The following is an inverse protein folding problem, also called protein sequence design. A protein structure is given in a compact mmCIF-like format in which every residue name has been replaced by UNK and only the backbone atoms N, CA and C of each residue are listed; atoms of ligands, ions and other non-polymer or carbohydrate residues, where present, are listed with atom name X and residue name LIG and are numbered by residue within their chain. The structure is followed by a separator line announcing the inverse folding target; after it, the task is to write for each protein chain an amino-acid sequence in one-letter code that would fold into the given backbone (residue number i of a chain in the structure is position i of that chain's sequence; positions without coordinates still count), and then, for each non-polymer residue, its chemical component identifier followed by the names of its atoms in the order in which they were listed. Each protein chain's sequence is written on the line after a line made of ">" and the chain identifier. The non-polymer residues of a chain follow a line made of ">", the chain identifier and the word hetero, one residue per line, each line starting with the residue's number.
data_IF_512009360682
#
_entry.id   IF_512009360682
#
_cell.length_a   1.000
_cell.length_b   1.000
_cell.length_c   1.000
_cell.angle_alpha   90.00
_cell.angle_beta   90.00
_cell.angle_gamma   90.00
#
_symmetry.space_group_name_H-M   'P 1'
#
loop_
_entity.id
_entity.type
_entity.pdbx_description
1 polymer ?
#
# COMPACT_ATOMS: atom_id res chain seq x y z
N UNK A 1 15.83 0.52 13.54
CA UNK A 1 15.25 0.33 12.62
C UNK A 1 13.98 -0.60 12.67
N UNK A 2 14.48 -1.31 13.89
CA UNK A 2 12.85 -2.32 13.91
C UNK A 2 11.52 -1.83 14.69
N UNK A 3 12.40 -1.20 15.63
CA UNK A 3 11.32 -0.30 16.51
C UNK A 3 10.48 0.71 15.64
N UNK A 4 11.17 1.54 14.72
CA UNK A 4 10.84 2.29 13.62
C UNK A 4 10.13 1.49 12.44
N UNK A 5 10.13 0.66 12.10
CA UNK A 5 9.05 -0.12 11.36
C UNK A 5 8.03 -0.04 11.72
N UNK A 6 8.19 -0.78 12.92
CA UNK A 6 6.79 -1.46 13.90
C UNK A 6 5.85 0.08 13.85
N UNK A 7 6.82 1.06 14.56
CA UNK A 7 5.65 2.17 14.51
C UNK A 7 5.08 2.90 13.44
N UNK A 8 6.04 3.12 12.57
CA UNK A 8 5.87 3.57 11.05
C UNK A 8 4.94 2.81 10.13
N UNK A 9 4.60 1.28 10.70
CA UNK A 9 3.55 0.52 9.97
C UNK A 9 2.03 1.49 9.97
N UNK A 10 1.58 2.10 11.04
CA UNK A 10 -0.02 2.22 11.07
C UNK A 10 0.22 3.88 10.46
N UNK A 11 1.55 4.69 11.07
CA UNK A 11 2.03 6.16 10.38
C UNK A 11 1.87 5.93 8.93
N UNK A 12 2.24 4.93 8.23
CA UNK A 12 2.49 5.40 6.63
C UNK A 12 0.87 4.75 5.78
N UNK A 13 -0.09 3.95 7.11
CA UNK A 13 -0.90 3.59 6.14
C UNK A 13 -2.26 4.24 6.43
N UNK A 14 -1.43 5.18 7.38
CA UNK A 14 -2.87 6.35 7.94
C UNK A 14 -3.92 5.94 8.94
N UNK A 15 -5.26 6.37 8.77
CA UNK A 15 -6.23 5.81 9.04
C UNK A 15 -6.90 5.24 8.30
N UNK A 16 -6.44 4.69 7.20
CA UNK A 16 -7.09 3.79 6.34
C UNK A 16 -8.98 3.75 6.45
N UNK A 17 -8.90 2.13 6.32
CA UNK A 17 -10.34 2.31 6.15
C UNK A 17 -10.97 2.30 7.47
N UNK A 18 -10.66 3.17 8.91
CA UNK A 18 -11.36 3.38 9.93
C UNK A 18 -11.34 4.74 9.62
N UNK A 19 -11.78 5.83 8.83
CA UNK A 19 -11.73 6.56 8.39
C UNK A 19 -13.45 6.72 7.70
N UNK A 20 -13.42 5.96 6.81
CA UNK A 20 -15.10 5.81 6.03
C UNK A 20 -15.76 5.55 7.18
N UNK A 21 -15.45 4.69 8.32
CA UNK A 21 -16.12 4.26 9.39
C UNK A 21 -16.51 5.43 10.58
N UNK A 22 -15.60 5.97 11.01
CA UNK A 22 -15.96 7.73 10.83
C UNK A 22 -16.36 8.54 10.78
N UNK A 23 -15.96 8.83 8.88
CA UNK A 23 -17.10 9.97 8.60
C UNK A 23 -18.64 9.30 8.56
N UNK A 24 -19.15 8.24 7.97
CA UNK A 24 -20.36 7.40 8.52
C UNK A 24 -20.78 7.56 9.56
N UNK A 25 -20.42 6.71 10.50
CA UNK A 25 -20.61 6.35 11.50
C UNK A 25 -21.04 7.66 12.50
N UNK A 26 -19.80 8.89 12.77
CA UNK A 26 -19.79 9.92 13.52
C UNK A 26 -20.33 10.98 13.08
N UNK A 27 -20.13 11.24 12.08
CA UNK A 27 -20.31 12.44 10.89
C UNK A 27 -21.75 12.62 10.04
N UNK A 28 -22.22 10.95 9.44
CA UNK A 28 -23.17 10.99 8.97
C UNK A 28 -22.48 11.49 7.04
N UNK A 29 -21.94 11.86 6.99
CA UNK A 29 -21.01 11.65 5.48
C UNK A 29 -21.90 11.03 4.61
N UNK A 30 -22.42 11.72 3.31
CA UNK A 30 -23.10 10.95 2.27
C UNK A 30 -21.73 9.80 1.77
N UNK A 31 -21.80 8.93 1.06
CA UNK A 31 -20.86 7.85 0.56
C UNK A 31 -19.57 8.23 -0.33
N UNK A 32 -20.61 9.16 -1.25
CA UNK A 32 -19.45 10.13 -2.62
C UNK A 32 -19.02 11.16 -1.71
N UNK A 33 -19.00 12.04 -1.09
CA UNK A 33 -17.77 12.74 -0.21
C UNK A 33 -17.13 12.07 0.59
N UNK A 34 -17.00 10.94 0.83
CA UNK A 34 -16.14 9.70 1.91
C UNK A 34 -15.32 9.20 0.90
N UNK A 35 -15.81 9.05 -0.42
CA UNK A 35 -15.49 8.46 -1.60
C UNK A 35 -14.29 9.51 -2.07
N UNK A 36 -14.79 10.93 -2.39
CA UNK A 36 -13.72 11.79 -2.89
C UNK A 36 -12.64 12.02 -1.67
N UNK A 37 -12.97 11.79 -0.30
CA UNK A 37 -11.88 12.11 0.35
C UNK A 37 -10.88 11.27 0.56
N UNK A 38 -11.25 9.66 0.40
CA UNK A 38 -9.96 8.95 0.07
C UNK A 38 -9.78 9.23 -0.82
N UNK A 39 -9.99 9.17 -1.73
CA UNK A 39 -9.88 9.51 -3.31
C UNK A 39 -8.59 10.29 -3.02
N UNK A 40 -8.53 11.86 -2.48
CA UNK A 40 -7.46 12.47 -2.19
C UNK A 40 -6.60 11.89 -1.70
N UNK A 41 -6.36 11.32 -0.63
CA UNK A 41 -5.21 10.40 -0.51
C UNK A 41 -4.43 10.04 -1.20
N UNK A 42 -4.93 8.90 -1.59
CA UNK A 42 -4.59 8.21 -3.01
C UNK A 42 -4.18 9.11 -3.76
N UNK A 43 -4.53 9.68 -4.52
CA UNK A 43 -3.90 10.67 -5.90
C UNK A 43 -3.02 11.64 -5.23
N UNK A 44 -2.79 12.27 -4.03
CA UNK A 44 -1.55 12.83 -3.83
C UNK A 44 -0.62 11.96 -3.22
N UNK A 45 -0.92 10.80 -2.63
CA UNK A 45 0.18 9.66 -2.81
C UNK A 45 0.92 9.74 -4.15
N UNK A 46 -0.17 9.45 -4.80
CA UNK A 46 0.26 8.33 -6.07
C UNK A 46 1.11 10.15 -7.01
N UNK A 47 0.86 11.04 -6.91
CA UNK A 47 1.04 12.16 -7.59
C UNK A 47 3.21 12.63 -7.36
N UNK A 48 2.51 12.64 -5.41
CA UNK A 48 3.64 12.76 -4.57
C UNK A 48 4.95 11.58 -4.82
N UNK A 49 4.45 10.44 -5.31
CA UNK A 49 5.70 9.23 -5.88
C UNK A 49 6.78 9.43 -5.90
N UNK A 50 6.62 9.84 -7.16
CA UNK A 50 8.20 9.95 -7.94
C UNK A 50 8.56 11.38 -7.29
N UNK A 51 8.26 12.51 -6.71
CA UNK A 51 8.68 14.00 -6.42
C UNK A 51 9.36 13.39 -4.62
N UNK A 52 8.96 12.54 -4.10
CA UNK A 52 9.56 12.00 -3.05
C UNK A 52 10.63 10.82 -2.69
N UNK A 53 10.34 10.23 -4.03
CA UNK A 53 11.83 9.44 -4.15
C UNK A 53 12.94 10.12 -4.69
N UNK A 54 12.75 11.18 -5.30
CA UNK A 54 13.98 12.36 -6.00
C UNK A 54 14.66 13.22 -4.90
N UNK A 55 13.16 13.83 -3.98
CA UNK A 55 13.81 14.24 -2.48
C UNK A 55 14.54 13.41 -1.55
N UNK A 56 14.05 12.21 -1.38
CA UNK A 56 14.82 11.26 -0.80
C UNK A 56 16.39 11.22 -1.20
N UNK A 57 16.29 10.67 -2.54
CA UNK A 57 17.92 10.34 -2.86
C UNK A 57 19.00 11.80 -3.09
N UNK A 58 17.65 13.12 -3.18
CA UNK A 58 18.94 14.27 -3.64
C UNK A 58 19.16 14.95 -1.65
N UNK A 59 18.62 14.52 -0.62
CA UNK A 59 18.88 15.10 0.60
C UNK A 59 19.62 14.16 1.82
N UNK A 60 20.36 14.93 2.28
CA UNK A 60 21.18 13.94 3.35
C UNK A 60 20.99 13.91 4.73
N UNK A 61 19.68 14.42 4.58
CA UNK A 61 18.57 14.11 6.08
C UNK A 61 17.37 13.18 6.04
N UNK A 62 17.46 11.89 5.86
CA UNK A 62 17.04 11.08 5.19
C UNK A 62 15.77 11.15 6.93
N UNK A 63 16.78 11.05 8.02
CA UNK A 63 15.74 10.85 9.55
C UNK A 63 14.96 12.11 9.74
N UNK A 64 15.78 13.17 8.85
CA UNK A 64 14.59 14.13 9.69
C UNK A 64 13.47 14.13 8.01
N UNK A 65 13.47 13.47 7.44
CA UNK A 65 12.40 13.00 6.36
C UNK A 65 11.14 12.25 6.60
N UNK A 66 12.15 11.26 7.45
CA UNK A 66 11.37 10.18 8.14
C UNK A 66 10.43 11.34 9.70
N UNK A 67 10.79 11.80 10.06
CA UNK A 67 10.23 11.95 11.67
C UNK A 67 9.44 13.17 11.00
N UNK A 68 9.46 14.46 9.76
CA UNK A 68 8.24 14.88 9.30
C UNK A 68 7.82 14.64 8.75
N UNK A 69 7.56 13.55 8.13
CA UNK A 69 6.44 12.79 7.27
C UNK A 69 5.44 11.89 8.21
N UNK A 70 5.90 11.43 9.35
CA UNK A 70 4.92 11.27 10.41
C UNK A 70 4.60 12.10 11.29
N UNK A 71 5.14 13.53 11.52
CA UNK A 71 4.50 14.75 12.11
C UNK A 71 3.32 15.13 11.06
N UNK A 72 3.48 15.36 9.81
CA UNK A 72 2.62 15.78 8.86
C UNK A 72 1.13 14.58 8.90
N UNK A 73 1.65 13.31 9.04
CA UNK A 73 0.54 12.15 9.14
C UNK A 73 -0.50 12.78 10.63
N UNK A 74 0.13 13.05 11.89
CA UNK A 74 0.05 13.48 12.92
C UNK A 74 -0.80 14.42 12.69
N UNK A 75 -0.58 15.30 12.38
CA UNK A 75 -1.52 16.91 11.93
C UNK A 75 -2.56 16.64 11.10
N UNK A 76 -2.31 15.80 10.28
CA UNK A 76 -3.73 15.62 9.13
C UNK A 76 -4.70 14.98 9.83
N UNK A 77 -4.34 13.76 10.86
CA UNK A 77 -5.44 12.99 11.76
C UNK A 77 -6.09 13.71 12.94
N UNK A 78 -5.10 14.79 13.47
CA UNK A 78 -5.18 16.39 13.90
C UNK A 78 -6.41 16.83 13.37
N UNK A 79 -6.41 17.56 12.33
CA UNK A 79 -6.89 18.17 11.47
C UNK A 79 -8.72 17.59 11.00
N UNK A 80 -8.44 16.27 11.16
CA UNK A 80 -9.43 15.58 10.59
C UNK A 80 -10.40 15.39 11.99
N UNK A 81 -9.64 15.44 12.83
CA UNK A 81 -10.68 15.17 14.27
C UNK A 81 -11.50 16.07 14.51
N UNK A 82 -10.41 17.68 14.80
CA UNK A 82 -10.81 18.74 15.03
C UNK A 82 -12.44 19.64 14.34
N UNK A 83 -11.50 19.50 12.80
CA UNK A 83 -12.05 19.66 11.78
C UNK A 83 -13.23 18.72 10.86
N UNK A 84 -13.97 17.96 11.27
CA UNK A 84 -14.41 17.28 10.41
C UNK A 84 -15.18 17.89 9.54
N UNK A 85 -15.21 19.14 8.42
CA UNK A 85 -16.06 19.32 7.63
C UNK A 85 -15.28 19.03 6.37
N UNK A 86 -15.58 18.77 4.94
CA UNK A 86 -15.41 18.74 3.90
C UNK A 86 -14.08 19.26 3.27
N UNK A 87 -13.84 20.43 3.48
CA UNK A 87 -12.71 21.16 2.65
C UNK A 87 -11.18 20.67 3.80
N UNK A 88 -11.81 20.50 4.72
CA UNK A 88 -10.54 20.56 5.96
C UNK A 88 -10.02 18.86 5.84
N UNK A 89 -11.17 17.83 5.48
CA UNK A 89 -10.67 16.75 5.37
C UNK A 89 -10.20 16.19 4.14
N UNK A 90 -10.91 16.59 2.75
CA UNK A 90 -10.00 16.28 1.86
C UNK A 90 -8.24 17.30 1.75
N UNK A 91 -8.26 18.59 2.41
CA UNK A 91 -6.88 19.07 2.26
C UNK A 91 -5.86 18.20 3.48
N UNK A 92 -6.66 17.60 4.69
CA UNK A 92 -5.78 16.38 5.57
C UNK A 92 -5.48 15.23 4.76
N UNK A 93 -6.57 14.67 4.10
CA UNK A 93 -6.10 13.39 3.05
C UNK A 93 -5.21 13.60 2.52
N UNK A 94 -5.07 14.61 2.03
CA UNK A 94 -4.38 15.38 0.52
C UNK A 94 -2.47 14.99 0.97
N UNK A 95 -2.85 15.94 2.88
CA UNK A 95 -1.74 16.17 3.41
C UNK A 95 -1.24 14.47 3.66
N UNK A 96 -1.85 13.88 4.14
CA UNK A 96 -1.65 12.39 4.36
C UNK A 96 -0.89 11.59 3.36
N UNK A 97 -1.77 11.15 2.23
CA UNK A 97 -1.25 11.11 1.00
C UNK A 97 0.24 11.34 0.78
N UNK A 98 0.61 12.77 0.22
CA UNK A 98 1.55 13.01 0.11
C UNK A 98 2.92 12.75 1.37
N UNK A 99 2.65 13.19 2.59
CA UNK A 99 3.26 12.57 3.47
C UNK A 99 3.50 10.96 3.32
N UNK A 100 2.90 10.05 3.28
CA UNK A 100 3.31 8.68 3.29
C UNK A 100 3.64 8.43 2.22
N UNK A 101 4.03 9.28 1.07
CA UNK A 101 4.58 8.82 -0.24
C UNK A 101 6.25 8.88 0.16
N UNK A 102 6.49 9.62 0.67
CA UNK A 102 7.95 10.05 1.63
C UNK A 102 8.44 8.96 2.42
N UNK A 103 7.74 8.07 3.24
CA UNK A 103 7.88 7.06 4.02
C UNK A 103 8.59 5.86 3.25
N UNK A 104 8.46 4.83 2.47
CA UNK A 104 8.44 3.91 2.29
C UNK A 104 10.29 4.38 1.78
N UNK A 105 10.60 5.12 0.35
CA UNK A 105 11.83 5.32 -0.30
C UNK A 105 12.87 6.12 0.93
N UNK A 106 12.35 7.05 2.03
CA UNK A 106 12.84 7.01 3.42
C UNK A 106 13.72 5.61 3.76
N UNK A 107 12.63 4.63 4.23
CA UNK A 107 12.67 3.73 5.68
C UNK A 107 13.75 3.17 4.60
N UNK A 108 13.87 2.46 2.84
CA UNK A 108 14.52 2.54 2.38
C UNK A 108 15.77 2.66 2.51
N UNK A 109 16.17 3.66 2.16
CA UNK A 109 17.68 4.57 1.77
C UNK A 109 18.35 3.91 3.23
N UNK A 110 17.96 4.64 4.84
CA UNK A 110 17.76 4.35 5.99
C UNK A 110 18.27 3.40 5.80
N UNK A 111 17.95 2.45 5.80
CA UNK A 111 17.78 0.52 5.90
C UNK A 111 19.28 0.48 5.03
N UNK A 112 19.41 1.08 3.67
CA UNK A 112 20.82 0.72 2.97
C UNK A 112 21.73 1.15 3.51
N UNK A 113 21.34 2.67 3.95
CA UNK A 113 22.94 2.92 4.36
C UNK A 113 23.49 2.71 5.80
N UNK A 114 22.54 1.87 6.58
CA UNK A 114 23.25 1.34 7.80
C UNK A 114 23.54 -0.09 7.68
N UNK A 115 22.93 -0.88 7.09
CA UNK A 115 23.27 -2.08 6.60
C UNK A 115 24.29 -2.92 5.71
N UNK A 116 24.29 -1.62 4.50
CA UNK A 116 25.44 -2.03 2.97
C UNK A 116 24.51 -2.98 2.32
N UNK A 117 24.33 -3.27 1.11
CA UNK A 117 24.04 -3.83 -0.01
C UNK A 117 23.88 -5.19 0.07
N UNK A 118 24.77 -6.23 1.22
CA UNK A 118 25.11 -7.43 1.25
C UNK A 118 24.07 -7.64 2.41
N UNK A 119 23.77 -6.89 3.61
CA UNK A 119 22.58 -7.37 4.43
C UNK A 119 21.45 -6.64 4.00
N UNK A 120 21.39 -5.98 3.17
CA UNK A 120 20.13 -5.31 2.96
C UNK A 120 19.31 -6.54 2.08
N UNK A 121 18.65 -7.27 1.66
CA UNK A 121 17.69 -8.41 1.58
C UNK A 121 17.09 -8.81 2.49
N UNK A 122 18.03 -9.43 3.88
CA UNK A 122 17.87 -9.68 5.10
C UNK A 122 17.35 -8.75 5.91
N UNK A 123 17.84 -7.50 6.07
CA UNK A 123 16.99 -6.22 6.24
C UNK A 123 15.44 -6.21 5.90
N UNK A 124 15.75 -5.70 4.88
CA UNK A 124 13.90 -5.82 3.86
C UNK A 124 13.23 -6.93 4.31
N UNK A 125 13.69 -8.17 4.46
CA UNK A 125 12.64 -9.11 5.42
C UNK A 125 12.61 -8.92 6.53
N UNK A 126 13.13 -8.49 7.42
CA UNK A 126 13.06 -8.28 8.56
C UNK A 126 11.88 -6.79 8.93
N UNK A 127 12.19 -5.95 8.13
CA UNK A 127 11.74 -4.55 8.43
C UNK A 127 10.37 -4.73 7.71
N UNK A 128 9.79 -6.11 6.57
CA UNK A 128 8.34 -6.03 6.72
C UNK A 128 7.68 -7.35 7.92
N UNK A 129 8.25 -8.24 8.30
CA UNK A 129 8.03 -8.51 9.47
C UNK A 129 7.68 -7.49 10.95
N UNK A 130 8.36 -6.49 10.96
CA UNK A 130 8.21 -5.59 11.94
C UNK A 130 6.80 -4.74 11.77
N UNK A 131 6.97 -4.49 10.41
CA UNK A 131 5.65 -3.86 10.07
C UNK A 131 4.41 -4.77 10.25
N UNK A 132 4.45 -5.56 9.64
CA UNK A 132 3.24 -6.60 9.61
C UNK A 132 2.58 -6.88 11.22
N UNK A 133 3.71 -6.67 12.38
CA UNK A 133 4.23 -6.68 13.67
C UNK A 133 2.97 -5.36 14.16
N UNK A 134 3.64 -3.98 13.79
CA UNK A 134 2.92 -2.90 13.81
C UNK A 134 1.93 -2.98 13.34
N UNK A 135 1.13 -3.20 12.36
CA UNK A 135 -0.16 -3.12 11.39
C UNK A 135 -1.17 -4.01 12.71
N UNK A 136 -0.61 -4.96 12.77
CA UNK A 136 -1.50 -6.21 13.94
C UNK A 136 -1.95 -5.33 15.07
N UNK A 137 -0.66 -4.52 16.29
CA UNK A 137 -0.69 -4.18 16.65
C UNK A 137 -1.64 -3.14 16.80
N UNK A 138 -1.50 -1.63 16.04
CA UNK A 138 -1.96 -1.15 15.96
C UNK A 138 -3.62 -1.40 15.55
N UNK A 139 -3.83 -1.95 14.28
CA UNK A 139 -5.39 -2.50 14.64
C UNK A 139 -5.94 -3.51 15.93
N UNK A 140 -5.24 -3.86 16.40
CA UNK A 140 -5.63 -4.05 18.09
C UNK A 140 -6.20 -2.78 19.25
N UNK A 141 -4.85 -2.47 19.02
CA UNK A 141 -5.21 -1.39 19.66
C UNK A 141 -6.21 -0.46 19.10
N UNK A 142 -6.41 0.23 17.88
CA UNK A 142 -7.80 1.34 17.31
C UNK A 142 -8.80 -0.18 17.76
N UNK A 143 -9.00 -1.17 17.62
CA UNK A 143 -10.08 -1.79 17.94
C UNK A 143 -10.24 -1.05 19.28
N UNK A 144 -9.76 -2.20 20.45
CA UNK A 144 -9.53 -1.59 22.04
C UNK A 144 -9.93 -0.54 22.41
N UNK A 145 -9.14 0.66 21.68
CA UNK A 145 -9.25 2.31 22.37
C UNK A 145 -10.86 2.65 21.13
N UNK A 146 -10.74 2.44 19.97
CA UNK A 146 -11.18 3.36 19.16
C UNK A 146 -13.37 2.80 19.84
N UNK A 147 -13.69 1.42 20.19
CA UNK A 147 -14.78 1.12 20.46
C UNK A 147 -14.95 1.19 22.08
N UNK A 148 -13.95 1.58 22.63
CA UNK A 148 -14.09 1.84 24.44
C UNK A 148 -14.19 3.41 24.53
N UNK A 149 -13.21 4.22 23.86
CA UNK A 149 -13.24 5.40 23.96
C UNK A 149 -13.53 6.77 23.45
N UNK A 150 -14.52 5.39 21.80
CA UNK A 150 -14.66 6.52 21.03
C UNK A 150 -13.74 6.47 19.10
N UNK A 151 -14.53 7.14 18.12
CA UNK A 151 -13.54 7.15 17.48
C UNK A 151 -12.36 8.08 17.14
N UNK A 152 -12.81 8.94 17.93
CA UNK A 152 -11.10 9.95 17.87
C UNK A 152 -9.78 9.26 18.52
N UNK A 153 -10.34 8.32 19.45
CA UNK A 153 -8.90 7.17 19.85
C UNK A 153 -7.65 6.76 18.92
N UNK A 154 -8.66 6.59 17.71
CA UNK A 154 -7.75 5.71 16.38
C UNK A 154 -7.20 6.80 15.84
N UNK A 155 -7.20 7.93 15.59
CA UNK A 155 -6.45 8.78 15.00
C UNK A 155 -5.46 9.26 16.23
N UNK A 156 -5.76 9.48 17.15
CA UNK A 156 -4.49 9.96 18.30
C UNK A 156 -3.57 8.65 18.94
N UNK A 157 -4.04 6.83 18.47
CA UNK A 157 -2.99 6.82 18.20
C UNK A 157 -1.95 6.27 17.27
N UNK A 158 -2.64 7.24 16.23
CA UNK A 158 -1.44 7.33 14.96
C UNK A 158 -0.51 8.40 15.17
N UNK A 159 -1.20 9.33 16.02
CA UNK A 159 -0.21 10.71 16.87
C UNK A 159 0.98 9.86 17.75
N UNK A 160 0.51 9.11 17.99
CA UNK A 160 1.17 7.83 19.56
C UNK A 160 2.45 7.62 18.43
N UNK A 161 1.83 6.63 18.06
CA UNK A 161 2.98 6.02 16.86
C UNK A 161 3.38 7.36 15.65
N UNK A 162 3.43 7.93 15.34
CA UNK A 162 4.16 8.88 14.61
C UNK A 162 5.32 9.47 15.57
N UNK A 163 4.47 9.96 16.78
CA UNK A 163 5.67 10.63 17.81
C UNK A 163 6.70 9.69 18.17
N UNK A 164 6.04 8.44 18.71
CA UNK A 164 7.39 7.43 18.80
C UNK A 164 8.23 7.19 17.97
N UNK A 165 7.57 6.97 16.31
CA UNK A 165 8.68 7.07 15.27
C UNK A 165 9.65 7.88 14.87
N UNK A 166 9.08 9.19 15.49
CA UNK A 166 9.94 10.23 15.59
C UNK A 166 11.20 9.75 16.45
N UNK A 167 11.02 9.75 17.75
CA UNK A 167 11.78 9.67 18.48
C UNK A 167 13.05 8.01 18.26
N UNK A 168 12.29 7.24 17.95
CA UNK A 168 13.26 5.88 17.39
C UNK A 168 13.88 6.28 16.51
N UNK A 169 13.92 7.32 15.36
CA UNK A 169 14.47 7.51 14.11
C UNK A 169 15.74 8.82 15.06
N UNK A 170 15.49 9.58 15.99
CA UNK A 170 16.30 10.15 16.10
C UNK A 170 17.26 9.18 17.45
N UNK A 171 16.93 8.18 17.60
CA UNK A 171 18.35 7.72 18.07
C UNK A 171 18.84 7.06 17.08
N UNK A 172 18.62 6.74 15.90
CA UNK A 172 19.85 6.43 15.17
C UNK A 172 20.92 7.33 14.69
N UNK A 173 21.97 7.25 14.97
CA UNK A 173 23.43 7.90 15.45
C UNK A 173 23.70 8.50 13.62
N UNK A 174 23.49 9.90 13.54
CA UNK A 174 23.83 10.41 11.93
C UNK A 174 25.13 9.90 11.38
N UNK A 175 25.96 9.69 11.97
CA UNK A 175 27.46 8.69 11.70
C UNK A 175 27.22 7.36 11.50
N UNK A 176 26.05 6.49 11.73
CA UNK A 176 25.90 5.27 11.60
C UNK A 176 25.46 5.38 9.62
N UNK A 177 24.77 6.50 9.56
CA UNK A 177 24.15 6.20 7.91
C UNK A 177 25.32 6.85 7.18
N UNK A 178 25.57 5.78 5.95
CA UNK A 178 26.30 6.30 4.89
C UNK A 178 25.40 6.67 3.82
N UNK A 179 25.43 7.92 3.52
CA UNK A 179 24.42 8.92 2.97
C UNK A 179 25.08 8.41 1.32
N UNK A 180 26.30 8.32 0.64
CA UNK A 180 26.03 8.01 -0.80
C UNK A 180 25.86 6.51 -0.88
N UNK A 181 25.84 5.79 0.05
CA UNK A 181 25.69 4.11 -0.05
C UNK A 181 23.66 4.15 -0.22
N UNK A 182 23.53 5.14 0.92
CA UNK A 182 22.29 5.35 0.80
C UNK A 182 21.15 6.16 -0.52
N UNK A 183 22.15 6.85 -1.29
CA UNK A 183 21.78 7.14 -2.52
C UNK A 183 21.55 6.14 -3.68
N UNK A 184 22.61 4.62 -3.49
CA UNK A 184 22.48 3.63 -4.42
C UNK A 184 24.06 3.64 -4.73
N UNK A 185 24.92 4.41 -3.93
CA UNK A 185 26.47 4.47 -4.93
C UNK A 185 26.87 2.98 -4.51
N UNK A 186 27.88 2.28 -5.84
CA UNK A 186 28.51 1.08 -5.23
C UNK A 186 29.39 1.64 -4.37
N UNK A 187 29.61 0.44 -3.50
CA UNK A 187 30.81 0.28 -2.35
C UNK A 187 32.16 0.44 -3.21
N UNK A 188 32.78 0.08 -4.27
CA UNK A 188 33.81 0.47 -5.03
C UNK A 188 33.44 1.98 -5.34
N UNK A 189 32.81 2.60 -5.95
CA UNK A 189 32.24 3.49 -6.26
C UNK A 189 32.97 4.87 -5.15
N UNK A 190 32.73 4.36 -3.81
CA UNK A 190 33.19 5.33 -2.70
C UNK A 190 34.42 5.24 -2.13
N UNK A 191 35.01 4.38 -2.62
CA UNK A 191 36.55 3.86 -2.31
C UNK A 191 37.17 4.30 -3.27
N UNK A 192 37.01 4.43 -4.32
CA UNK A 192 38.13 4.83 -5.08
C UNK A 192 38.02 6.07 -6.09
N UNK A 193 37.25 7.10 -5.96
CA UNK A 193 36.19 7.97 -6.69
C UNK A 193 36.40 8.01 -8.37
N UNK A 194 36.18 6.35 -8.56
CA UNK A 194 36.18 5.80 -9.95
C UNK A 194 34.72 5.67 -10.74
N UNK A 195 34.18 6.99 -11.87
CA UNK A 195 33.16 6.56 -12.25
C UNK A 195 33.10 5.05 -12.87
N UNK A 196 32.70 4.31 -12.80
CA UNK A 196 32.02 2.73 -13.20
C UNK A 196 32.46 2.85 -14.64
N UNK A 197 33.02 2.35 -15.13
CA UNK A 197 33.37 1.90 -16.50
C UNK A 197 31.97 1.80 -17.61
N UNK A 198 31.67 2.52 -18.90
CA UNK A 198 31.27 2.42 -19.94
C UNK A 198 30.39 0.78 -19.90
N UNK A 199 31.57 -0.19 -20.22
CA UNK A 199 31.12 -1.47 -19.87
C UNK A 199 30.27 -2.23 -18.75
N UNK A 200 30.51 -1.62 -17.56
CA UNK A 200 29.27 -2.23 -16.31
C UNK A 200 28.23 -1.33 -16.22
N UNK A 201 28.05 -0.08 -17.05
CA UNK A 201 26.96 0.37 -16.92
C UNK A 201 26.78 0.05 -18.66
N UNK A 202 25.92 -0.95 -18.72
CA UNK A 202 25.07 -1.46 -19.47
C UNK A 202 24.04 -0.32 -19.57
N UNK A 203 24.05 0.71 -20.62
CA UNK A 203 23.29 2.07 -20.99
C UNK A 203 21.67 1.83 -20.58
N UNK A 204 21.32 2.10 -19.05
CA UNK A 204 19.85 1.56 -18.93
C UNK A 204 18.92 2.06 -20.06
N UNK A 205 18.29 1.40 -20.49
CA UNK A 205 17.23 2.00 -22.05
C UNK A 205 16.39 3.23 -21.53
N UNK A 206 16.12 4.21 -22.77
CA UNK A 206 15.69 5.37 -22.60
C UNK A 206 13.87 5.18 -21.34
N UNK A 207 13.46 5.79 -20.88
CA UNK A 207 12.01 5.91 -20.35
C UNK A 207 11.02 5.99 -21.51
N UNK A 208 11.09 6.47 -22.58
CA UNK A 208 10.20 6.26 -23.71
C UNK A 208 10.14 4.96 -24.17
N UNK A 209 11.55 3.94 -24.16
CA UNK A 209 11.28 2.81 -24.66
C UNK A 209 10.98 1.41 -23.53
N UNK A 210 11.33 2.00 -21.87
CA UNK A 210 10.28 1.48 -21.19
C UNK A 210 8.86 1.57 -21.22
N UNK A 211 8.49 2.64 -21.49
CA UNK A 211 7.11 2.64 -21.81
C UNK A 211 6.62 2.03 -22.99
N UNK A 212 7.49 1.73 -24.39
CA UNK A 212 6.87 1.33 -25.30
C UNK A 212 6.85 -0.58 -25.12
N UNK A 213 7.34 -0.79 -24.03
CA UNK A 213 7.34 -2.37 -24.16
C UNK A 213 5.64 -2.81 -23.36
N UNK A 214 5.02 -3.74 -24.54
CA UNK A 214 3.97 -3.85 -24.70
C UNK A 214 3.24 -5.01 -23.37
N UNK A 215 4.08 -5.37 -22.67
CA UNK A 215 3.94 -6.64 -21.69
C UNK A 215 4.25 -5.42 -20.13
N UNK A 216 4.96 -4.64 -20.34
CA UNK A 216 4.82 -3.49 -19.26
C UNK A 216 3.30 -2.68 -18.93
N UNK A 217 3.06 -2.43 -20.13
CA UNK A 217 2.05 -1.89 -20.06
C UNK A 217 0.53 -2.23 -19.60
N UNK A 218 0.57 -3.60 -20.17
CA UNK A 218 -0.54 -4.82 -20.02
C UNK A 218 -0.35 -4.81 -18.63
N UNK A 219 0.58 -4.93 -17.85
CA UNK A 219 0.92 -5.39 -16.73
C UNK A 219 0.44 -3.99 -15.74
N UNK A 220 0.88 -2.98 -15.86
CA UNK A 220 0.77 -1.07 -15.11
C UNK A 220 -1.39 -0.97 -15.77
N UNK A 221 -1.76 -1.40 -16.74
CA UNK A 221 -3.07 -1.44 -16.96
C UNK A 221 -3.85 -2.61 -16.12
N UNK A 222 -3.77 -3.60 -16.12
CA UNK A 222 -3.94 -4.56 -14.73
C UNK A 222 -3.52 -4.02 -13.48
N UNK A 223 -3.04 -3.74 -12.74
CA UNK A 223 -2.21 -3.11 -11.41
C UNK A 223 -3.62 -2.28 -11.55
N UNK A 224 -3.85 -1.34 -11.99
CA UNK A 224 -4.99 -0.50 -12.09
C UNK A 224 -6.50 -1.04 -11.93
N UNK A 225 -6.78 -1.34 -12.88
CA UNK A 225 -7.84 -2.48 -12.34
C UNK A 225 -8.02 -3.30 -11.53
N UNK A 226 -7.11 -4.11 -10.95
CA UNK A 226 -6.73 -4.63 -9.56
C UNK A 226 -7.40 -3.89 -8.48
N UNK A 227 -6.40 -2.64 -8.26
CA UNK A 227 -7.10 -1.81 -7.68
C UNK A 227 -7.98 -0.83 -8.00
N UNK A 228 -8.55 -0.69 -8.80
CA UNK A 228 -9.94 -0.20 -8.88
C UNK A 228 -11.43 -1.09 -8.61
N UNK A 229 -11.18 -2.34 -9.09
CA UNK A 229 -12.11 -3.52 -8.47
C UNK A 229 -12.10 -3.57 -6.72
N UNK A 230 -10.73 -3.16 -6.21
CA UNK A 230 -10.72 -3.90 -5.12
C UNK A 230 -10.63 -2.47 -3.74
N UNK A 231 -9.86 -1.70 -3.81
CA UNK A 231 -9.24 -0.82 -3.01
C UNK A 231 -10.71 -0.19 -2.06
N UNK A 232 -12.14 0.13 -2.89
CA UNK A 232 -12.98 1.08 -1.91
C UNK A 232 -13.67 -0.23 -1.22
N UNK A 233 -13.36 -1.50 -1.31
CA UNK A 233 -14.20 -2.54 -0.99
C UNK A 233 -14.33 -2.99 0.57
N UNK A 234 -13.08 -2.59 1.24
CA UNK A 234 -13.40 -2.62 2.59
C UNK A 234 -13.86 -1.67 3.29
N UNK A 235 -13.27 0.10 3.06
CA UNK A 235 -13.35 1.09 3.47
C UNK A 235 -15.35 1.14 2.82
N UNK A 236 -16.20 0.66 2.41
CA UNK A 236 -17.59 0.50 1.79
C UNK A 236 -18.43 -0.98 3.11
N UNK A 237 -17.60 -1.56 3.13
CA UNK A 237 -18.07 -2.48 4.02
C UNK A 237 -18.05 -1.92 5.58
N UNK A 238 -16.99 -0.92 5.84
CA UNK A 238 -17.02 -0.19 7.23
C UNK A 238 -18.04 0.56 7.00
N UNK A 239 -18.45 1.56 6.17
CA UNK A 239 -20.02 2.39 6.11
C UNK A 239 -21.04 1.27 6.37
N UNK A 240 -21.19 0.01 5.36
CA UNK A 240 -22.01 -0.90 6.29
C UNK A 240 -22.12 -1.18 7.77
N UNK A 241 -21.03 -1.53 8.07
CA UNK A 241 -21.63 -2.08 9.54
C UNK A 241 -21.46 -0.50 10.23
N UNK A 242 -20.94 0.40 10.15
CA UNK A 242 -21.26 1.84 10.97
C UNK A 242 -22.54 2.30 10.66
N UNK A 243 -23.28 1.63 9.59
CA UNK A 243 -25.09 1.65 9.53
C UNK A 243 -25.63 0.78 10.18
N UNK A 244 -25.27 -0.41 10.12
CA UNK A 244 -25.85 -1.45 10.56
C UNK A 244 -25.90 -1.75 11.67
N UNK A 245 -24.45 -1.91 12.34
CA UNK A 245 -23.81 -2.58 13.86
C UNK A 245 -22.92 -1.14 14.46
N UNK A 246 -23.74 0.11 14.68
CA UNK A 246 -23.30 1.06 15.28
C UNK A 246 -22.85 0.08 16.95
N UNK A 247 -21.66 0.58 17.03
CA UNK A 247 -21.02 0.20 18.32
C UNK A 247 -20.51 -1.31 18.38
N UNK A 248 -20.21 -2.15 17.59
CA UNK A 248 -19.58 -3.27 17.36
C UNK A 248 -18.63 -2.88 15.49
N UNK A 249 -18.74 -1.91 14.98
CA UNK A 249 -18.06 -1.45 13.69
C UNK A 249 -16.50 -1.35 14.04
N UNK A 250 -16.13 -0.97 15.09
CA UNK A 250 -14.52 -0.25 14.71
C UNK A 250 -13.77 -1.92 15.27
N UNK A 251 -14.52 -2.47 16.54
CA UNK A 251 -14.26 -3.83 16.26
C UNK A 251 -14.11 -4.86 15.34
N UNK A 252 -15.21 -4.91 14.28
CA UNK A 252 -15.33 -5.96 12.84
C UNK A 252 -13.90 -5.09 12.24
N UNK A 253 -13.56 -3.65 11.52
CA UNK A 253 -12.95 -3.55 10.95
C UNK A 253 -11.44 -4.12 11.61
N UNK A 254 -11.20 -3.44 12.74
CA UNK A 254 -10.05 -4.32 13.71
C UNK A 254 -9.93 -5.87 13.18
N UNK A 255 -11.04 -6.76 13.15
CA UNK A 255 -10.63 -8.02 12.95
C UNK A 255 -10.82 -8.34 11.20
N UNK A 256 -11.19 -7.62 10.53
CA UNK A 256 -11.17 -7.21 9.11
C UNK A 256 -9.66 -7.32 8.71
N UNK A 257 -8.51 -6.25 9.10
CA UNK A 257 -7.38 -6.20 9.12
C UNK A 257 -6.57 -7.37 9.67
N UNK A 258 -6.86 -7.53 11.32
CA UNK A 258 -5.99 -8.45 11.66
C UNK A 258 -6.28 -9.84 10.34
N UNK A 259 -7.54 -10.14 10.35
CA UNK A 259 -7.98 -11.36 9.53
C UNK A 259 -6.93 -11.30 8.52
N UNK A 260 -7.25 -10.24 7.35
CA UNK A 260 -6.58 -9.88 6.15
C UNK A 260 -4.96 -10.20 6.53
N UNK A 261 -3.94 -9.59 7.52
CA UNK A 261 -2.48 -9.91 7.46
C UNK A 261 -2.15 -10.67 7.64
N UNK A 262 -3.07 -11.69 8.72
CA UNK A 262 -2.64 -13.35 8.81
C UNK A 262 -2.70 -14.16 7.85
N UNK A 263 -3.71 -13.92 6.80
CA UNK A 263 -3.78 -14.88 5.55
C UNK A 263 -2.26 -14.03 4.91
N UNK A 264 -2.58 -12.81 4.33
CA UNK A 264 -1.29 -12.39 3.53
C UNK A 264 -0.05 -13.05 4.06
N UNK A 265 0.24 -13.13 5.09
CA UNK A 265 1.84 -13.87 5.71
C UNK A 265 1.85 -15.35 5.19
N UNK A 266 0.68 -16.30 5.34
CA UNK A 266 0.75 -17.51 4.47
C UNK A 266 1.13 -17.67 3.29
N UNK A 267 0.00 -16.85 2.31
CA UNK A 267 0.07 -16.75 0.98
C UNK A 267 1.31 -16.65 0.34
N UNK A 268 2.00 -15.48 1.46
CA UNK A 268 3.56 -15.09 0.38
C UNK A 268 4.27 -15.71 1.02
N UNK A 269 4.19 -17.17 2.34
CA UNK A 269 4.95 -18.54 1.86
C UNK A 269 4.41 -19.18 1.21
N UNK A 270 2.76 -19.60 0.57
CA UNK A 270 2.58 -20.46 -0.41
C UNK A 270 2.89 -19.56 -1.84
N UNK A 271 3.27 -18.21 -2.35
CA UNK A 271 3.14 -17.98 -3.53
C UNK A 271 4.99 -18.67 -3.81
N UNK A 272 5.82 -18.03 -2.65
CA UNK A 272 7.05 -18.28 -3.11
C UNK A 272 7.30 -19.95 -2.99
N UNK A 273 6.73 -20.74 -2.52
CA UNK A 273 7.10 -22.46 -2.76
C UNK A 273 6.19 -22.46 -3.96
N UNK A 274 5.25 -22.22 -4.44
CA UNK A 274 4.71 -22.47 -5.76
C UNK A 274 5.34 -21.83 -6.90
N UNK A 275 6.19 -20.94 -6.85
CA UNK A 275 7.37 -20.35 -7.28
C UNK A 275 8.27 -21.41 -7.91
N UNK A 276 8.86 -22.00 -6.63
CA UNK A 276 9.66 -23.08 -6.89
C UNK A 276 9.24 -24.19 -7.44
N UNK A 277 8.03 -24.65 -6.75
CA UNK A 277 7.14 -25.81 -7.51
C UNK A 277 7.23 -25.92 -9.43
N UNK A 278 7.80 -24.16 -9.92
CA UNK A 278 7.34 -24.33 -11.28
C UNK A 278 5.75 -23.67 -11.44
N UNK A 279 4.94 -23.43 -10.82
CA UNK A 279 3.50 -22.80 -11.31
C UNK A 279 4.38 -21.04 -12.22
N UNK A 280 3.34 -20.79 -13.02
CA UNK A 280 3.91 -19.36 -13.96
C UNK A 280 3.26 -18.45 -12.77
N UNK A 281 4.01 -17.10 -13.09
CA UNK A 281 3.26 -15.69 -12.48
C UNK A 281 2.22 -15.27 -12.85
N UNK A 282 1.98 -15.89 -14.46
CA UNK A 282 0.54 -15.41 -14.77
C UNK A 282 -0.53 -16.42 -14.33
N UNK A 283 -0.34 -17.35 -13.69
CA UNK A 283 -1.36 -18.72 -13.00
C UNK A 283 -1.58 -17.85 -11.51
N UNK A 284 -0.52 -17.93 -10.82
CA UNK A 284 -0.43 -16.86 -9.55
C UNK A 284 -1.92 -15.76 -9.16
N UNK A 285 -1.33 -14.75 -10.58
CA UNK A 285 -2.03 -13.16 -10.50
C UNK A 285 -3.39 -13.88 -10.53
N UNK A 286 -3.32 -14.64 -11.64
CA UNK A 286 -4.91 -14.57 -12.13
C UNK A 286 -5.79 -15.38 -11.12
N UNK A 287 -4.97 -16.02 -9.88
CA UNK A 287 -5.88 -16.30 -8.33
C UNK A 287 -6.13 -15.33 -7.84
N UNK A 288 -5.39 -14.06 -7.86
CA UNK A 288 -5.64 -12.73 -6.90
C UNK A 288 -6.97 -11.86 -7.41
N UNK A 289 -6.58 -11.84 -9.21
CA UNK A 289 -7.74 -11.57 -9.81
C UNK A 289 -9.24 -12.03 -9.66
N UNK A 290 -8.57 -13.34 -9.32
CA UNK A 290 -10.43 -14.17 -9.61
C UNK A 290 -11.09 -13.86 -7.88
N UNK A 291 -10.49 -13.56 -6.85
CA UNK A 291 -11.14 -13.70 -5.83
C UNK A 291 -11.39 -12.46 -5.42
N UNK A 292 -11.33 -11.28 -6.09
CA UNK A 292 -11.49 -10.11 -5.95
C UNK A 292 -13.62 -9.88 -6.85
N UNK A 293 -13.76 -10.78 -7.47
CA UNK A 293 -15.27 -10.30 -7.86
C UNK A 293 -16.19 -11.63 -7.05
N UNK A 294 -15.43 -12.25 -6.33
CA UNK A 294 -16.06 -13.73 -5.64
C UNK A 294 -16.65 -12.71 -4.35
N UNK A 295 -15.32 -11.85 -3.89
CA UNK A 295 -15.24 -11.18 -2.37
C UNK A 295 -16.49 -10.12 -2.58
N UNK A 296 -16.71 -9.20 -3.86
CA UNK A 296 -17.40 -8.47 -4.22
C UNK A 296 -18.81 -8.73 -4.13
N UNK A 297 -18.83 -9.73 -5.13
CA UNK A 297 -20.43 -10.42 -5.00
C UNK A 297 -21.09 -11.09 -3.16
N UNK A 298 -19.68 -11.78 -2.63
CA UNK A 298 -20.37 -12.32 -1.00
C UNK A 298 -20.25 -11.40 -0.53
N UNK A 299 -19.87 -10.00 -0.44
CA UNK A 299 -20.31 -8.41 0.61
C UNK A 299 -21.80 -8.19 0.05
N UNK A 300 -22.07 -8.52 -1.03
CA UNK A 300 -24.34 -8.32 -1.10
C UNK A 300 -25.04 -9.42 -0.18
N UNK A 301 -24.22 -10.16 0.33
CA UNK A 301 -24.83 -11.38 0.86
C UNK A 301 -25.69 -11.53 2.83
N UNK A 302 -24.32 -10.60 2.88
CA UNK A 302 -24.02 -10.24 4.68
C UNK A 302 -23.53 -8.84 4.54
N UNK A 303 -24.36 -8.46 5.92
CA UNK A 303 -23.82 -7.30 6.71
C UNK A 303 -23.32 -7.50 7.88
N UNK A 304 -23.57 -8.67 8.36
CA UNK A 304 -22.95 -9.18 9.67
C UNK A 304 -21.38 -9.09 9.97
N UNK A 305 -21.49 -8.32 10.81
CA UNK A 305 -19.59 -8.90 11.49
C UNK A 305 -18.63 -9.48 11.57
N UNK A 306 -19.49 -10.62 11.39
CA UNK A 306 -18.87 -11.97 11.24
C UNK A 306 -18.39 -12.33 9.75
N UNK A 307 -19.62 -11.99 9.15
CA UNK A 307 -19.64 -12.66 7.67
C UNK A 307 -18.40 -11.28 7.13
N UNK A 308 -18.56 -10.19 7.20
CA UNK A 308 -17.51 -9.14 6.60
C UNK A 308 -16.10 -9.62 6.87
N UNK A 309 -16.09 -10.11 7.76
CA UNK A 309 -14.11 -10.30 8.60
C UNK A 309 -14.08 -11.69 7.87
N UNK A 310 -15.07 -12.56 7.79
CA UNK A 310 -14.70 -13.82 6.91
C UNK A 310 -14.72 -13.66 5.41
N UNK A 311 -15.57 -12.70 5.44
CA UNK A 311 -15.20 -12.44 3.47
C UNK A 311 -13.61 -11.80 3.44
N UNK A 312 -13.39 -11.05 4.57
CA UNK A 312 -11.74 -10.25 4.38
C UNK A 312 -10.71 -11.21 4.25
N UNK A 313 -10.89 -12.26 4.64
CA UNK A 313 -9.86 -13.37 4.31
C UNK A 313 -9.36 -13.28 2.77
N UNK A 314 -10.45 -13.43 1.98
CA UNK A 314 -10.09 -13.47 0.92
C UNK A 314 -9.38 -12.37 0.39
N UNK A 315 -9.40 -10.38 1.01
CA UNK A 315 -8.70 -9.86 0.69
C UNK A 315 -7.32 -10.46 1.09
N UNK A 316 -6.65 -10.75 2.38
CA UNK A 316 -5.37 -11.42 2.81
C UNK A 316 -4.92 -12.13 1.39
N UNK A 317 -5.69 -12.99 0.84
CA UNK A 317 -5.43 -13.95 -0.13
C UNK A 317 -5.09 -12.88 -2.04
N UNK A 318 -5.95 -12.38 -1.84
CA UNK A 318 -5.64 -11.13 -3.00
C UNK A 318 -4.43 -10.51 -3.25
N UNK A 319 -4.35 -9.88 -1.84
CA UNK A 319 -3.22 -8.47 -1.33
C UNK A 319 -1.98 -9.66 -0.69
N UNK A 320 -1.60 -10.92 -0.50
CA UNK A 320 -0.80 -11.47 -0.35
C UNK A 320 -0.12 -11.45 -1.64
N UNK A 321 -0.89 -12.31 -2.50
CA UNK A 321 -0.86 -12.79 -3.93
C UNK A 321 -0.07 -11.66 -4.48
N UNK A 322 -0.82 -10.50 -4.92
CA UNK A 322 0.04 -9.09 -4.95
C UNK A 322 1.42 -8.63 -5.00
N UNK A 323 1.09 -8.38 -3.47
CA UNK A 323 2.48 -8.09 -2.94
C UNK A 323 3.81 -8.44 -3.23
N UNK A 324 3.64 -10.07 -3.52
CA UNK A 324 4.87 -10.78 -3.82
C UNK A 324 4.96 -10.86 -5.30
N UNK A 325 4.04 -10.98 -6.34
CA UNK A 325 4.09 -11.53 -7.64
C UNK A 325 3.74 -10.75 -8.35
N UNK A 326 3.61 -8.78 -8.04
CA UNK A 326 4.01 -7.84 -8.45
C UNK A 326 5.40 -7.36 -8.84
N UNK A 327 5.90 -7.60 -7.32
CA UNK A 327 7.30 -7.50 -7.72
C UNK A 327 8.11 -8.44 -8.93
N UNK A 328 7.84 -9.55 -8.97
CA UNK A 328 8.49 -10.31 -9.67
C UNK A 328 7.92 -10.24 -10.75
N UNK A 329 6.78 -10.08 -11.46
CA UNK A 329 6.63 -9.36 -12.72
C UNK A 329 7.18 -8.18 -13.52
N UNK A 330 7.43 -7.22 -12.43
CA UNK A 330 8.17 -6.30 -12.82
C UNK A 330 9.60 -6.57 -12.80
N UNK A 331 10.00 -7.46 -12.05
CA UNK A 331 11.43 -7.77 -12.22
C UNK A 331 11.66 -8.73 -13.54
N UNK A 332 10.91 -9.58 -13.94
CA UNK A 332 11.21 -10.15 -14.97
C UNK A 332 10.97 -9.51 -16.28
N UNK A 333 9.94 -8.57 -16.16
CA UNK A 333 9.88 -7.05 -17.39
C UNK A 333 10.95 -6.46 -17.75
N UNK A 334 11.38 -6.44 -16.49
CA UNK A 334 12.79 -5.42 -16.38
C UNK A 334 13.99 -5.75 -16.72
N UNK A 335 14.00 -7.38 -16.70
CA UNK A 335 15.49 -7.50 -17.46
C UNK A 335 16.02 -7.15 -17.89
N UNK A 336 17.62 -7.43 -17.74
CA UNK A 336 18.73 -6.37 -18.59
C UNK A 336 18.57 -4.95 -18.93
N UNK A 337 17.08 -4.43 -18.18
CA UNK A 337 17.20 -2.97 -18.67
C UNK A 337 17.68 -1.96 -17.96
N UNK A 338 17.99 -2.42 -16.73
CA UNK A 338 18.81 -1.52 -15.19
C UNK A 338 17.50 -0.37 -15.42
N UNK A 339 16.31 -0.97 -15.24
CA UNK A 339 15.12 0.30 -15.39
C UNK A 339 13.90 -0.34 -14.03
N UNK A 340 14.44 -1.55 -12.94
CA UNK A 340 13.64 -2.46 -11.92
C UNK A 340 12.99 -1.04 -11.29
N UNK A 341 13.67 -0.09 -10.69
CA UNK A 341 13.14 0.48 -9.81
C UNK A 341 11.97 1.64 -10.40
N UNK A 342 12.29 1.97 -11.39
CA UNK A 342 11.28 2.60 -12.44
C UNK A 342 10.10 1.66 -12.43
N UNK A 343 9.84 1.16 -13.10
CA UNK A 343 9.00 0.10 -13.01
C UNK A 343 8.26 -0.15 -11.58
N UNK A 344 9.03 -0.33 -10.81
CA UNK A 344 8.32 -0.64 -9.21
C UNK A 344 7.55 1.16 -8.78
N UNK A 345 8.01 2.54 -9.70
CA UNK A 345 7.45 3.37 -8.89
C UNK A 345 6.41 3.58 -9.82
N UNK A 346 6.46 3.16 -11.33
CA UNK A 346 5.11 3.05 -12.07
C UNK A 346 4.25 1.85 -11.97
N UNK A 347 4.40 0.85 -11.24
CA UNK A 347 3.82 -0.06 -10.91
C UNK A 347 2.67 0.91 -9.03
N UNK A 348 3.40 1.49 -8.28
CA UNK A 348 3.15 2.17 -7.45
C UNK A 348 1.95 3.25 -7.57
N UNK A 349 2.83 3.82 -8.66
CA UNK A 349 1.55 5.36 -9.92
C UNK A 349 0.21 4.52 -10.03
N UNK A 350 0.56 3.19 -10.81
CA UNK A 350 -0.69 2.43 -10.77
C UNK A 350 -1.55 2.20 -9.57
N UNK A 351 -1.25 1.29 -8.78
CA UNK A 351 -1.79 0.99 -7.17
C UNK A 351 -2.59 2.24 -7.18
N UNK A 352 -2.16 3.90 -6.97
CA UNK A 352 -3.10 4.79 -6.33
C UNK A 352 -3.55 5.43 -7.66
N UNK A 353 -3.53 5.50 -8.91
CA UNK A 353 -4.51 5.47 -9.67
C UNK A 353 -5.66 4.87 -9.74
N UNK A 354 -5.77 3.24 -9.56
CA UNK A 354 -6.64 2.39 -9.62
C UNK A 354 -7.58 2.44 -7.82
N UNK A 355 -7.15 2.43 -6.68
CA UNK A 355 -7.20 2.98 -5.48
C UNK A 355 -8.21 4.29 -5.44
N UNK A 356 -7.57 5.51 -6.10
CA UNK A 356 -8.18 6.55 -6.06
C UNK A 356 -9.82 5.97 -7.00
N UNK A 357 -9.91 5.68 -8.26
CA UNK A 357 -10.43 5.52 -8.99
C UNK A 357 -11.51 4.73 -8.65
N UNK A 358 -11.11 3.31 -7.65
CA UNK A 358 -12.30 2.61 -6.66
C UNK A 358 -12.89 3.54 -6.06
N UNK A 359 -12.15 4.26 -4.56
CA UNK A 359 -12.85 5.36 -4.06
C UNK A 359 -14.25 5.98 -4.75
N UNK A 360 -13.88 6.49 -5.43
CA UNK A 360 -14.68 7.39 -6.51
C UNK A 360 -16.04 7.04 -6.74
N UNK A 361 -15.59 5.74 -7.60
CA UNK A 361 -16.49 4.91 -8.35
C UNK A 361 -17.22 3.93 -7.13
N UNK A 362 -16.81 3.36 -6.18
CA UNK A 362 -17.64 2.82 -4.84
C UNK A 362 -18.26 3.74 -4.23
N UNK A 363 -17.69 4.94 -4.18
CA UNK A 363 -17.85 6.39 -3.07
C UNK A 363 -19.58 6.47 -3.63
N UNK A 364 -19.49 6.90 -5.02
CA UNK A 364 -20.74 7.22 -6.11
C UNK A 364 -21.61 6.54 -6.35
N UNK A 365 -21.46 5.57 -6.77
CA UNK A 365 -22.59 3.87 -7.07
C UNK A 365 -23.06 3.88 -6.14
N UNK A 366 -22.47 3.89 -4.81
CA UNK A 366 -23.02 3.74 -3.24
C UNK A 366 -24.12 4.84 -3.31
N UNK A 367 -23.68 5.80 -3.17
CA UNK A 367 -24.63 7.16 -2.84
C UNK A 367 -25.48 6.90 -3.61
N UNK A 368 -26.16 6.86 -5.45
CA UNK A 368 -27.04 6.49 -6.13
C UNK A 368 -28.01 5.67 -5.61
N UNK A 369 -26.83 4.31 -6.08
CA UNK A 369 -27.97 2.85 -6.43
C UNK A 369 -27.34 1.76 -4.81
N UNK A 370 -27.10 2.60 -3.92
CA UNK A 370 -26.83 2.00 -2.38
C UNK A 370 -25.59 1.17 -2.24
N UNK A 371 -25.06 -0.20 -1.68
CA UNK A 371 -24.24 -0.18 -1.44
C UNK A 371 -24.20 -1.91 -1.81
N UNK A 372 -25.24 -2.70 -2.34
CA UNK A 372 -25.15 -3.70 -3.28
C UNK A 372 -24.75 -3.27 -4.28
N UNK A 373 -25.43 -2.00 -5.15
CA UNK A 373 -24.92 -1.95 -6.37
C UNK A 373 -23.49 -1.63 -6.43
N UNK A 374 -22.87 -0.73 -5.32
CA UNK A 374 -21.29 -0.34 -5.25
C UNK A 374 -20.22 -1.24 -5.38
N UNK A 375 -20.53 -2.86 -4.25
CA UNK A 375 -20.01 -3.91 -4.81
C UNK A 375 -20.11 -4.43 -5.77
N UNK A 376 -21.75 -4.82 -6.48
CA UNK A 376 -21.22 -5.41 -7.84
C UNK A 376 -20.51 -4.59 -8.60
N UNK A 377 -20.68 -3.28 -9.02
CA UNK A 377 -19.80 -2.60 -9.41
C UNK A 377 -18.38 -3.07 -9.49
N UNK A 378 -17.88 -2.89 -8.22
CA UNK A 378 -16.40 -3.41 -7.96
C UNK A 378 -16.25 -4.75 -8.66
N UNK A 379 -17.06 -5.23 -8.39
CA UNK A 379 -17.29 -6.98 -8.72
C UNK A 379 -17.11 -7.03 -10.33
N UNK A 380 -17.75 -6.25 -11.08
CA UNK A 380 -17.82 -5.75 -12.50
C UNK A 380 -16.62 -5.69 -13.03
N UNK A 381 -15.96 -4.54 -12.82
CA UNK A 381 -14.84 -4.20 -12.40
C UNK A 381 -13.53 -5.03 -12.68
N UNK A 382 -13.42 -5.81 -11.25
CA UNK A 382 -12.36 -7.42 -11.29
C UNK A 382 -12.84 -8.24 -12.16
N UNK A 383 -13.97 -8.79 -12.74
CA UNK A 383 -14.14 -9.48 -13.84
C UNK A 383 -13.40 -9.00 -15.44
N UNK A 384 -13.74 -7.58 -15.33
CA UNK A 384 -12.73 -6.99 -16.75
C UNK A 384 -11.37 -7.08 -16.63
N UNK A 385 -10.79 -6.74 -14.99
CA UNK A 385 -9.44 -7.02 -15.04
C UNK A 385 -8.86 -8.15 -15.42
N UNK A 386 -9.89 -9.23 -14.07
CA UNK A 386 -9.14 -10.81 -14.64
C UNK A 386 -9.07 -11.00 -16.25
N UNK A 387 -10.43 -10.98 -16.54
CA UNK A 387 -10.29 -11.01 -17.75
C UNK A 387 -9.41 -10.85 -19.12
N UNK A 388 -9.65 -9.27 -18.95
CA UNK A 388 -8.06 -8.60 -19.65
C UNK A 388 -6.60 -9.07 -19.31
N UNK A 389 -6.34 -9.20 -18.40
CA UNK A 389 -4.94 -10.02 -17.42
C UNK A 389 -4.84 -11.40 -18.38
N UNK A 390 -6.08 -11.72 -18.02
CA UNK A 390 -5.75 -13.43 -18.66
C UNK A 390 -5.87 -13.92 -20.20
N UNK A 391 -6.61 -12.78 -21.07
CA UNK A 391 -6.55 -12.68 -22.45
C UNK A 391 -4.97 -11.60 -22.51
N UNK A 392 -4.66 -10.95 -22.16
CA UNK A 392 -3.00 -9.69 -22.94
C UNK A 392 -2.23 -10.08 -22.20
N UNK A 393 -1.91 -10.18 -20.95
CA UNK A 393 -0.69 -10.90 -20.46
C UNK A 393 0.14 -12.39 -20.71
N UNK A 394 1.55 -11.99 -21.14
CA UNK A 394 1.79 -13.46 -21.50
C UNK A 394 2.70 -13.98 -19.89
N UNK A 395 2.82 -15.29 -19.43
CA UNK A 395 3.72 -15.61 -18.70
C UNK A 395 4.81 -14.89 -19.19
N UNK A 396 5.29 -14.40 -18.31
CA UNK A 396 6.46 -13.44 -17.80
C UNK A 396 8.19 -14.46 -17.18
N UNK A 397 7.52 -15.68 -16.59
CA UNK A 397 8.44 -16.96 -16.15
C UNK A 397 9.84 -16.99 -17.06
N UNK A 398 10.70 -16.89 -17.18
CA UNK A 398 12.15 -17.30 -18.02
C UNK A 398 11.71 -18.54 -18.69
N UNK A 399 11.85 -18.87 -19.73
CA UNK A 399 12.23 -20.30 -20.84
C UNK A 399 13.10 -21.24 -19.87
N UNK A 400 14.55 -20.81 -19.30
CA UNK A 400 15.34 -21.71 -18.89
C UNK A 400 14.91 -21.96 -16.97
N UNK A 401 13.76 -21.72 -16.59
CA UNK A 401 13.38 -22.03 -15.55
C UNK A 401 11.78 -23.04 -15.76
N UNK A 402 11.33 -23.20 -17.12
CA UNK A 402 10.08 -24.14 -17.90
C UNK A 402 10.47 -25.94 -17.52
N UNK A 403 11.57 -26.31 -17.49
CA UNK A 403 11.48 -27.71 -17.34
C UNK A 403 11.98 -27.83 -15.65
#
# INVERSE_FOLDING_TARGET
>A
LDSLNFLMADVRDGVGPYLAIFLKGSQNWPSGQIGIAMAASSIAAAVCQIPAGLLVDSLKIKRLLVASSGLLVAIGCLLIVFFPKFPAVIAAQALLGAASAIIPPALAALSLGIVGRRLLPARISRNESFNHGGNFAAASLAGLLGQSLGYHWIFYLVCIFAAGSAAAVCLIKPAEIDHELARGCTESDAKEGREPSEAERGQPISFSEVFRKRDLRIFLASVVLFHLGNAAMLPMAGQVLAKTHPGSDVHAMSACIIAAQLVMIGIAALVGWAMKRGVGRKTIFLVALAVLPVRGFLFTLTDSPFGVVSIQLLDGVAAGIFGVISIVIASDLMRGTGRFNLAQGLTALAVGAGAAGSQLLGGFVVQVFGYHAGFLALAAVAVVALVFFAVCMPETRPRNQRN
#
